data_IF_956326208323
#
_entry.id   IF_956326208323
#
_cell.length_a   1.000
_cell.length_b   1.000
_cell.length_c   1.000
_cell.angle_alpha   90.00
_cell.angle_beta   90.00
_cell.angle_gamma   90.00
#
_symmetry.space_group_name_H-M   'P 1'
#
loop_
_entity.id
_entity.type
_entity.pdbx_description
1 polymer ?
#
# COMPACT_ATOMS: atom_id res chain seq x y z
N UNK A 1 -16.89 50.81 -16.89
CA UNK A 1 -17.01 50.75 -15.47
C UNK A 1 -16.49 50.61 -14.71
N UNK A 2 -15.33 50.80 -13.93
CA UNK A 2 -15.65 52.10 -12.68
C UNK A 2 -16.27 51.25 -11.79
N UNK A 3 -15.65 50.55 -10.51
CA UNK A 3 -14.65 51.42 -9.66
C UNK A 3 -14.62 50.54 -8.28
N UNK A 4 -13.13 50.63 -8.25
CA UNK A 4 -12.34 50.65 -6.33
C UNK A 4 -13.02 49.64 -5.52
N UNK A 5 -12.11 49.13 -4.82
CA UNK A 5 -11.47 49.65 -3.23
C UNK A 5 -9.66 49.66 -3.16
N UNK A 6 -9.58 50.39 -2.82
CA UNK A 6 -7.82 50.91 -1.92
C UNK A 6 -8.16 50.43 -0.35
N UNK A 7 -7.36 49.92 0.33
CA UNK A 7 -6.25 51.17 0.58
C UNK A 7 -5.30 50.60 1.58
N UNK A 8 -3.72 51.20 1.67
CA UNK A 8 -3.14 51.53 3.14
C UNK A 8 -2.14 50.58 2.78
N UNK A 9 -1.02 50.65 2.75
CA UNK A 9 0.54 51.11 3.40
C UNK A 9 0.53 51.41 4.63
N UNK A 10 1.52 50.57 5.49
CA UNK A 10 1.87 50.85 6.62
C UNK A 10 3.47 50.49 6.08
N UNK A 11 3.94 51.24 6.32
CA UNK A 11 5.72 51.36 6.76
C UNK A 11 5.90 50.71 8.37
N UNK A 12 6.55 50.12 8.72
CA UNK A 12 7.32 50.10 9.94
C UNK A 12 8.71 49.72 9.69
N UNK A 13 9.38 50.18 10.13
CA UNK A 13 11.03 49.79 10.63
C UNK A 13 11.30 48.58 11.25
N UNK A 14 12.62 48.10 10.93
CA UNK A 14 13.52 47.08 11.64
C UNK A 14 13.73 47.56 13.40
N UNK A 15 13.65 46.39 13.70
CA UNK A 15 14.31 46.22 15.16
C UNK A 15 15.05 44.61 14.89
N UNK A 16 16.71 44.41 15.06
CA UNK A 16 17.01 43.22 15.69
C UNK A 16 16.45 42.76 17.20
N UNK A 17 16.42 41.55 17.43
CA UNK A 17 16.25 41.11 18.40
C UNK A 17 16.91 39.66 18.91
N UNK A 18 18.15 39.58 18.58
CA UNK A 18 18.45 38.02 19.26
C UNK A 18 17.48 37.41 20.69
N UNK A 19 17.21 36.53 20.31
CA UNK A 19 16.83 35.81 21.19
C UNK A 19 16.96 34.16 21.64
N UNK A 20 17.72 33.60 22.23
CA UNK A 20 18.43 32.23 21.90
C UNK A 20 17.41 31.21 22.07
N UNK A 21 17.25 30.39 21.35
CA UNK A 21 16.11 28.78 21.58
C UNK A 21 16.81 27.89 22.22
N UNK A 22 16.74 27.65 23.25
CA UNK A 22 17.53 26.80 24.25
C UNK A 22 17.03 25.56 23.61
N UNK A 23 18.01 24.84 23.73
CA UNK A 23 18.49 23.36 23.10
C UNK A 23 17.86 22.86 24.38
N UNK A 24 16.73 22.24 24.02
CA UNK A 24 15.40 21.15 24.55
C UNK A 24 15.97 19.63 24.11
N UNK A 25 17.04 19.18 25.17
CA UNK A 25 17.46 17.40 24.56
C UNK A 25 16.05 16.98 25.18
N UNK A 26 15.37 16.33 24.08
CA UNK A 26 14.70 15.52 24.14
C UNK A 26 15.14 14.04 24.32
N UNK A 27 15.09 13.69 25.86
CA UNK A 27 15.49 12.59 25.99
C UNK A 27 15.17 10.96 25.12
N UNK A 28 16.05 10.74 24.45
CA UNK A 28 15.79 9.05 24.09
C UNK A 28 15.45 8.25 24.77
N UNK A 29 14.04 7.82 24.87
CA UNK A 29 13.38 6.78 25.68
C UNK A 29 13.35 5.76 25.11
N UNK A 30 14.55 4.40 25.56
CA UNK A 30 14.52 3.51 24.55
C UNK A 30 13.04 2.45 25.23
N UNK A 31 12.21 2.88 25.13
CA UNK A 31 10.97 1.83 25.35
C UNK A 31 11.50 0.34 24.56
N UNK A 32 11.34 -0.81 25.70
CA UNK A 32 11.59 -1.76 25.34
C UNK A 32 10.76 -2.89 24.52
N UNK A 33 11.59 -3.37 23.58
CA UNK A 33 10.56 -4.23 22.50
C UNK A 33 10.39 -5.44 23.35
N UNK A 34 8.94 -5.36 23.78
CA UNK A 34 8.66 -6.65 24.31
C UNK A 34 7.78 -7.73 23.37
N UNK A 35 8.69 -8.78 23.17
CA UNK A 35 8.29 -9.65 22.18
C UNK A 35 7.43 -10.89 22.77
N UNK A 36 6.12 -10.55 22.13
CA UNK A 36 4.71 -11.13 22.46
C UNK A 36 4.71 -12.70 21.19
N UNK A 37 5.40 -13.52 21.51
CA UNK A 37 5.03 -14.93 20.77
C UNK A 37 3.74 -15.60 21.20
N UNK A 38 2.87 -15.13 20.24
CA UNK A 38 1.49 -16.14 20.17
C UNK A 38 0.89 -16.54 18.77
N UNK A 39 0.22 -17.89 18.78
CA UNK A 39 0.33 -18.36 17.32
C UNK A 39 -1.28 -18.47 17.58
N UNK A 40 -1.79 -18.40 16.11
CA UNK A 40 -2.82 -18.48 15.62
C UNK A 40 -2.97 -19.04 14.11
N UNK A 41 -3.35 -20.36 14.04
CA UNK A 41 -3.21 -21.39 12.77
C UNK A 41 -4.76 -21.05 12.11
N UNK A 42 -4.22 -20.70 10.49
CA UNK A 42 -4.34 -22.03 10.29
C UNK A 42 -4.24 -21.42 8.35
N UNK A 43 -3.36 -22.29 8.06
CA UNK A 43 -2.66 -22.42 6.30
C UNK A 43 -2.17 -20.94 5.75
N UNK A 44 -0.96 -20.97 6.32
CA UNK A 44 0.35 -20.18 5.85
C UNK A 44 1.65 -20.58 5.49
N UNK A 45 1.68 -21.93 6.37
CA UNK A 45 3.16 -22.91 6.53
C UNK A 45 4.16 -23.32 5.15
N UNK A 46 3.63 -23.06 3.93
CA UNK A 46 3.97 -23.87 2.73
C UNK A 46 4.46 -22.23 1.73
N UNK A 47 4.09 -21.10 2.30
CA UNK A 47 4.90 -19.64 1.82
C UNK A 47 5.73 -18.94 2.14
N UNK A 48 6.18 -19.34 3.59
CA UNK A 48 7.07 -18.52 4.40
C UNK A 48 8.60 -18.80 3.29
N UNK A 49 8.62 -19.16 2.54
CA UNK A 49 10.16 -19.30 2.30
C UNK A 49 10.13 -18.84 0.62
N UNK A 50 9.51 -17.92 0.22
CA UNK A 50 9.27 -17.14 -1.14
C UNK A 50 9.34 -15.80 -1.13
N UNK A 51 9.67 -14.99 0.04
CA UNK A 51 9.50 -13.58 0.20
C UNK A 51 10.52 -13.26 0.73
N UNK A 52 11.80 -12.82 0.22
CA UNK A 52 12.67 -12.50 0.66
C UNK A 52 12.44 -10.51 0.51
N UNK A 53 12.40 -10.23 1.96
CA UNK A 53 12.14 -8.61 2.13
C UNK A 53 13.00 -7.64 1.30
N UNK A 54 12.54 -6.99 0.16
CA UNK A 54 13.34 -6.77 -1.11
C UNK A 54 13.41 -6.93 -2.43
N UNK A 55 13.25 -7.95 -2.83
CA UNK A 55 13.00 -8.45 -4.08
C UNK A 55 11.57 -8.54 -4.62
N UNK A 56 11.47 -7.89 -6.20
CA UNK A 56 10.60 -8.22 -6.93
C UNK A 56 10.02 -8.92 -7.53
N UNK A 57 8.67 -9.23 -6.93
CA UNK A 57 7.73 -10.25 -7.04
C UNK A 57 8.43 -10.69 -8.52
N UNK A 58 8.15 -12.01 -8.68
CA UNK A 58 8.30 -12.71 -9.86
C UNK A 58 7.02 -13.63 -10.82
N UNK A 59 5.61 -14.12 -10.04
CA UNK A 59 5.39 -14.58 -10.27
C UNK A 59 3.80 -13.87 -9.91
N UNK A 60 2.47 -14.19 -10.38
CA UNK A 60 1.45 -13.90 -10.10
C UNK A 60 1.09 -14.03 -7.81
N UNK A 61 1.57 -15.71 -8.19
CA UNK A 61 1.55 -15.87 -6.64
C UNK A 61 2.20 -15.04 -5.59
N UNK A 62 3.36 -14.80 -5.88
CA UNK A 62 3.60 -13.73 -4.78
C UNK A 62 3.93 -12.46 -4.69
N UNK A 63 2.77 -11.91 -5.86
CA UNK A 63 2.48 -10.95 -5.93
C UNK A 63 0.84 -10.70 -4.85
N UNK A 64 -0.25 -11.68 -5.19
CA UNK A 64 -1.18 -12.17 -3.73
C UNK A 64 -0.18 -12.25 -2.60
N UNK A 65 0.77 -13.64 -2.71
CA UNK A 65 1.51 -13.55 -1.33
C UNK A 65 1.63 -11.98 -0.61
N UNK A 66 2.18 -11.07 -1.24
CA UNK A 66 2.71 -9.78 -1.11
C UNK A 66 1.55 -8.88 -0.22
N UNK A 67 0.19 -8.96 -1.35
CA UNK A 67 -0.52 -7.98 -1.03
C UNK A 67 -1.33 -8.50 0.27
N UNK A 68 -1.98 -9.94 0.43
CA UNK A 68 -2.04 -10.60 1.72
C UNK A 68 -1.57 -10.26 2.74
N UNK A 69 0.06 -10.09 2.92
CA UNK A 69 1.19 -10.11 3.83
C UNK A 69 0.90 -8.13 4.24
N UNK A 70 0.58 -7.49 3.28
CA UNK A 70 0.48 -6.06 3.38
C UNK A 70 -1.21 -5.81 4.24
N UNK A 71 -2.13 -6.63 3.72
CA UNK A 71 -3.10 -6.50 4.43
C UNK A 71 -3.29 -6.81 5.86
N UNK A 72 -2.50 -8.00 6.44
CA UNK A 72 -2.59 -8.78 7.55
C UNK A 72 -1.60 -7.34 8.78
N UNK A 73 -0.96 -6.76 8.35
CA UNK A 73 0.12 -5.99 8.94
C UNK A 73 -1.21 -4.57 9.11
N UNK A 74 -1.77 -4.27 8.24
CA UNK A 74 -2.58 -3.33 7.83
C UNK A 74 -3.56 -3.51 9.30
N UNK A 75 -4.04 -4.55 9.17
CA UNK A 75 -5.25 -5.42 9.98
C UNK A 75 -5.21 -4.96 11.72
N UNK A 76 -4.16 -5.13 11.73
CA UNK A 76 -3.26 -4.73 13.01
C UNK A 76 -3.49 -3.42 13.81
N UNK A 77 -3.62 -2.39 12.90
CA UNK A 77 -4.46 -1.18 13.69
C UNK A 77 -3.36 -0.16 13.20
N UNK A 78 -2.29 -0.50 12.01
CA UNK A 78 -1.56 0.24 11.54
C UNK A 78 -1.86 1.52 10.05
N UNK A 79 -0.99 2.20 9.85
CA UNK A 79 -0.96 3.02 8.43
C UNK A 79 -0.43 1.50 7.57
N UNK A 80 -1.37 2.23 6.37
CA UNK A 80 -0.89 1.24 4.87
C UNK A 80 0.53 1.53 4.57
N UNK A 81 1.26 2.61 5.15
CA UNK A 81 2.57 2.99 4.45
C UNK A 81 3.69 2.56 5.55
N UNK A 82 3.16 2.03 6.58
CA UNK A 82 3.75 1.01 7.73
C UNK A 82 3.45 -0.72 7.42
N UNK A 83 2.52 -0.85 6.88
CA UNK A 83 2.23 -2.20 6.10
C UNK A 83 3.77 -2.13 5.26
N UNK A 84 3.38 -1.47 3.96
CA UNK A 84 4.47 -1.09 2.99
C UNK A 84 5.75 -1.65 3.90
N UNK A 85 6.00 -0.95 4.74
CA UNK A 85 7.58 -0.06 5.66
C UNK A 85 8.26 -2.08 6.00
N UNK A 86 6.56 -2.78 6.67
CA UNK A 86 6.79 -3.88 7.22
C UNK A 86 7.50 -4.83 5.85
N UNK A 87 6.73 -5.29 4.92
CA UNK A 87 6.97 -5.53 3.98
C UNK A 87 8.21 -5.59 3.25
N UNK A 88 8.42 -4.49 2.99
CA UNK A 88 9.73 -3.73 2.60
C UNK A 88 9.38 -3.88 1.00
N UNK A 89 7.99 -3.20 0.57
CA UNK A 89 7.75 -2.66 -0.56
C UNK A 89 7.26 -1.37 -1.25
N UNK A 90 7.68 -0.78 -2.24
CA UNK A 90 6.85 0.40 -2.51
C UNK A 90 5.82 0.29 -3.25
N UNK A 91 4.96 1.72 -3.10
CA UNK A 91 3.82 1.53 -3.46
C UNK A 91 3.89 1.76 -4.68
N UNK A 92 4.41 2.18 -5.53
CA UNK A 92 4.54 2.12 -6.81
C UNK A 92 4.54 0.64 -7.76
N UNK A 93 5.29 -0.21 -6.91
CA UNK A 93 4.56 -1.64 -6.95
C UNK A 93 3.82 -2.30 -6.66
N UNK A 94 3.43 -1.92 -5.68
CA UNK A 94 1.87 -2.24 -5.08
C UNK A 94 0.87 -1.98 -5.40
N UNK A 95 1.14 -0.55 -6.14
CA UNK A 95 -0.34 -0.02 -7.44
C UNK A 95 0.36 -0.79 -8.58
N UNK A 96 0.99 -1.00 -9.00
CA UNK A 96 1.24 -2.06 -10.65
C UNK A 96 0.92 -3.08 -10.62
N UNK A 97 1.07 -3.80 -9.36
CA UNK A 97 0.78 -5.35 -9.23
C UNK A 97 -0.93 -5.38 -8.87
N UNK A 98 -1.40 -4.50 -8.15
CA UNK A 98 -2.88 -3.89 -7.58
C UNK A 98 -3.83 -4.91 -8.23
N UNK A 99 -3.95 -4.94 -9.70
CA UNK A 99 -5.11 -5.86 -11.14
C UNK A 99 -5.31 -6.97 -10.41
N UNK A 100 -3.85 -7.67 -9.96
CA UNK A 100 -3.44 -9.08 -9.80
C UNK A 100 -4.23 -9.44 -8.50
N UNK A 101 -3.97 -8.84 -7.76
CA UNK A 101 -4.52 -8.93 -6.34
C UNK A 101 -5.86 -8.92 -6.45
N UNK A 102 -6.39 -7.40 -7.06
CA UNK A 102 -7.62 -7.18 -6.96
C UNK A 102 -8.30 -8.48 -7.27
N UNK A 103 -8.32 -9.00 -8.96
CA UNK A 103 -8.66 -9.96 -9.56
C UNK A 103 -9.10 -11.38 -9.19
N UNK A 104 -7.50 -11.40 -8.17
CA UNK A 104 -7.35 -12.61 -7.22
C UNK A 104 -9.01 -12.59 -5.92
N UNK A 105 -8.76 -11.72 -5.43
CA UNK A 105 -9.85 -11.60 -4.48
C UNK A 105 -11.24 -11.67 -4.88
N UNK A 106 -11.61 -10.34 -6.08
CA UNK A 106 -13.09 -10.28 -6.66
C UNK A 106 -13.77 -11.74 -7.23
N UNK A 107 -12.25 -12.35 -7.82
CA UNK A 107 -12.98 -13.56 -8.82
C UNK A 107 -11.79 -14.42 -9.07
N UNK A 108 -11.41 -15.43 -7.81
CA UNK A 108 -10.46 -16.53 -8.06
C UNK A 108 -10.42 -17.28 -9.23
N UNK A 109 -11.68 -17.84 -9.71
CA UNK A 109 -11.81 -18.65 -10.68
C UNK A 109 -11.26 -17.80 -12.12
N UNK A 110 -11.81 -16.66 -12.32
CA UNK A 110 -11.11 -16.25 -13.17
C UNK A 110 -9.45 -15.64 -13.34
N UNK A 111 -8.80 -15.75 -12.67
CA UNK A 111 -7.41 -15.25 -11.76
C UNK A 111 -6.99 -17.10 -12.05
N UNK A 112 -7.28 -17.54 -11.93
CA UNK A 112 -6.45 -19.66 -12.04
C UNK A 112 -6.55 -19.45 -13.72
N UNK A 113 -7.90 -18.81 -14.05
CA UNK A 113 -8.09 -19.41 -15.59
C UNK A 113 -7.00 -18.30 -16.44
N UNK A 114 -6.32 -16.99 -16.19
CA UNK A 114 -5.79 -16.37 -16.57
C UNK A 114 -4.38 -17.06 -16.16
N UNK A 115 -4.08 -17.75 -15.23
CA UNK A 115 -2.99 -17.91 -14.62
C UNK A 115 -2.64 -19.56 -15.45
N UNK A 116 -3.17 -20.42 -15.67
CA UNK A 116 -3.44 -21.54 -16.74
C UNK A 116 -2.40 -20.94 -18.01
N UNK A 117 -3.39 -19.96 -18.41
CA UNK A 117 -3.09 -19.15 -19.72
C UNK A 117 -1.61 -18.53 -19.55
N UNK A 118 -1.11 -18.29 -18.79
CA UNK A 118 -0.13 -17.43 -18.03
C UNK A 118 1.41 -18.50 -18.75
N UNK A 119 2.49 -18.03 -19.66
CA UNK A 119 3.50 -18.79 -19.96
C UNK A 119 4.49 -18.00 -19.17
N UNK A 120 5.53 -18.97 -18.35
CA UNK A 120 6.71 -17.99 -17.80
C UNK A 120 7.60 -17.27 -18.45
N UNK A 121 7.27 -17.36 -19.76
CA UNK A 121 8.35 -15.94 -20.25
C UNK A 121 7.15 -14.57 -20.42
N UNK A 122 6.02 -14.43 -20.16
CA UNK A 122 5.37 -13.52 -19.80
C UNK A 122 5.86 -12.70 -18.96
N UNK A 123 6.24 -11.26 -18.66
CA UNK A 123 6.26 -10.67 -17.66
C UNK A 123 5.27 -10.17 -16.86
N UNK A 124 5.60 -10.09 -15.57
CA UNK A 124 4.69 -9.61 -14.88
C UNK A 124 3.76 -8.58 -14.84
N UNK A 125 4.28 -7.67 -15.49
CA UNK A 125 3.52 -6.37 -15.79
C UNK A 125 2.31 -6.95 -16.98
N UNK A 126 2.69 -7.86 -17.99
CA UNK A 126 1.71 -7.47 -18.63
C UNK A 126 0.71 -8.69 -18.05
N UNK A 127 0.83 -9.58 -17.23
CA UNK A 127 -0.18 -10.19 -16.54
C UNK A 127 -1.08 -9.38 -15.98
N UNK A 128 -0.10 -8.49 -15.24
CA UNK A 128 -0.96 -7.61 -14.55
C UNK A 128 -2.36 -6.53 -15.27
N UNK A 129 -1.45 -6.36 -16.39
CA UNK A 129 -2.63 -5.64 -17.51
C UNK A 129 -3.71 -6.74 -17.94
N UNK A 130 -2.96 -8.26 -18.56
CA UNK A 130 -4.22 -8.86 -18.64
C UNK A 130 -5.51 -9.01 -17.46
N UNK A 131 -4.97 -9.19 -16.12
CA UNK A 131 -5.93 -9.00 -14.73
C UNK A 131 -7.14 -8.17 -14.81
N UNK A 132 -6.62 -6.30 -15.36
CA UNK A 132 -6.57 -5.17 -15.23
C UNK A 132 -7.63 -5.32 -16.33
N UNK A 133 -7.52 -5.86 -17.34
CA UNK A 133 -8.76 -6.24 -18.97
C UNK A 133 -9.41 -6.81 -18.13
N UNK A 134 -9.67 -7.96 -17.92
CA UNK A 134 -10.27 -9.11 -17.46
C UNK A 134 -11.20 -8.13 -16.48
N UNK A 135 -10.98 -7.67 -15.15
CA UNK A 135 -11.92 -6.43 -14.46
C UNK A 135 -12.83 -5.80 -15.14
N UNK A 136 -12.04 -4.99 -16.21
CA UNK A 136 -12.95 -3.66 -16.88
C UNK A 136 -13.97 -4.38 -17.78
N UNK A 137 -13.36 -5.75 -18.25
CA UNK A 137 -14.60 -6.68 -19.07
C UNK A 137 -15.60 -7.28 -18.32
N UNK A 138 -15.70 -7.82 -17.51
CA UNK A 138 -16.69 -7.84 -16.67
C UNK A 138 -17.09 -6.96 -15.21
N UNK A 139 -18.13 -6.41 -15.75
CA UNK A 139 -18.85 -4.99 -14.63
C UNK A 139 -18.71 -6.04 -13.31
N UNK A 140 -19.35 -6.86 -13.41
CA UNK A 140 -19.75 -7.79 -12.08
C UNK A 140 -18.26 -8.15 -10.93
N UNK A 141 -17.02 -8.52 -11.90
CA UNK A 141 -16.04 -8.20 -11.08
C UNK A 141 -15.69 -6.81 -10.61
N UNK A 142 -15.87 -6.04 -11.24
CA UNK A 142 -15.43 -4.27 -11.35
C UNK A 142 -16.29 -4.46 -9.79
N UNK A 143 -17.80 -4.42 -9.68
CA UNK A 143 -18.60 -4.29 -8.84
C UNK A 143 -18.12 -4.60 -7.26
N UNK A 144 -17.76 -6.06 -7.57
CA UNK A 144 -17.53 -6.67 -6.21
C UNK A 144 -16.03 -6.09 -5.77
N UNK A 145 -14.58 -5.47 -6.67
CA UNK A 145 -13.78 -4.55 -6.22
C UNK A 145 -14.84 -3.59 -5.40
N UNK A 146 -15.27 -2.19 -6.10
CA UNK A 146 -15.81 -1.39 -5.68
C UNK A 146 -16.43 -2.12 -4.22
N UNK A 147 -17.27 -2.81 -4.04
CA UNK A 147 -17.95 -2.94 -2.82
C UNK A 147 -16.73 -3.70 -2.04
N UNK A 148 -15.68 -3.97 -1.90
CA UNK A 148 -14.69 -4.55 -0.99
C UNK A 148 -13.59 -3.39 -0.72
N UNK A 149 -13.93 -1.85 -1.65
CA UNK A 149 -12.95 -1.03 -1.27
C UNK A 149 -13.81 -0.26 -0.52
N UNK A 150 -15.15 0.13 -0.67
CA UNK A 150 -16.01 0.75 0.33
C UNK A 150 -16.17 0.39 1.77
N UNK A 151 -15.94 -1.31 1.80
CA UNK A 151 -15.81 -2.05 3.41
C UNK A 151 -14.49 -2.10 4.31
N UNK A 152 -13.44 -1.16 3.29
CA UNK A 152 -12.28 -1.24 3.85
C UNK A 152 -11.99 0.26 4.92
N UNK A 153 -12.77 1.08 4.79
CA UNK A 153 -13.30 2.53 5.42
C UNK A 153 -13.30 2.78 7.00
N UNK A 154 -13.17 1.83 7.69
CA UNK A 154 -13.33 1.34 9.21
C UNK A 154 -12.00 1.21 9.89
#
# INVERSE_FOLDING_TARGET
MRNQYGTKEKSRVHTSSKGEKGIVQQQRVKGVRTRGKKNDNVEVDALEKTCISGTSAQTPQQVVSRYKKILWHFSKGGTMSAAFKHVGVDWNTVSVDAPIAELYIAAPDKFKELLKNHSSQVKLSAFATQCAAAVNEESAIEDRIKALKASEDK
#
